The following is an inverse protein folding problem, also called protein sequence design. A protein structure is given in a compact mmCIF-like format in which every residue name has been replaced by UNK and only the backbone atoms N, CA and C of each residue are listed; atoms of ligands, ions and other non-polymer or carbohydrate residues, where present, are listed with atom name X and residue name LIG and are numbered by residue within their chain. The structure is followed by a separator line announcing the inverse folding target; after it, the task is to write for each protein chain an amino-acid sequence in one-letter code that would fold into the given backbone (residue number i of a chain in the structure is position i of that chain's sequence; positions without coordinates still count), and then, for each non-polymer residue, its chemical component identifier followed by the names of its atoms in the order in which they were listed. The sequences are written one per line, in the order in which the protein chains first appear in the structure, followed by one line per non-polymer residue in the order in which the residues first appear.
data_IF_796760723291
#
_entry.id   IF_796760723291
#
_cell.length_a   1.000
_cell.length_b   1.000
_cell.length_c   1.000
_cell.angle_alpha   90.00
_cell.angle_beta   90.00
_cell.angle_gamma   90.00
#
_symmetry.space_group_name_H-M   'P 1'
#
loop_
_entity.id
_entity.type
_entity.pdbx_description
1 polymer ?
#
# COMPACT_ATOMS: atom_id res chain seq x y z
N UNK A 1 -13.57 -10.63 -5.21
CA UNK A 1 -12.60 -11.09 -4.30
C UNK A 1 -12.41 -12.44 -4.59
N UNK A 2 -13.21 -13.52 -4.74
CA UNK A 2 -12.32 -14.76 -4.89
C UNK A 2 -11.51 -15.69 -5.68
N UNK A 3 -11.96 -14.55 -6.94
CA UNK A 3 -11.36 -14.78 -8.29
C UNK A 3 -9.87 -14.51 -8.26
N UNK A 4 -9.18 -13.04 -7.77
CA UNK A 4 -8.15 -12.11 -7.28
C UNK A 4 -7.32 -13.49 -5.94
N UNK A 5 -8.48 -13.32 -5.22
CA UNK A 5 -7.27 -14.80 -4.15
C UNK A 5 -6.45 -15.80 -4.63
N UNK A 6 -7.85 -16.56 -5.93
CA UNK A 6 -7.21 -17.73 -6.52
C UNK A 6 -5.84 -17.36 -7.58
N UNK A 7 -6.16 -16.05 -7.84
CA UNK A 7 -4.78 -15.64 -9.13
C UNK A 7 -4.18 -14.65 -8.63
N UNK A 8 -4.06 -14.60 -7.10
CA UNK A 8 -2.60 -14.07 -6.66
C UNK A 8 -2.42 -14.51 -5.04
N UNK A 9 -2.85 -15.68 -5.02
CA UNK A 9 -2.47 -16.94 -4.34
C UNK A 9 -1.02 -16.77 -3.08
N UNK A 10 -0.25 -16.78 -4.19
CA UNK A 10 1.29 -16.89 -3.94
C UNK A 10 2.09 -16.06 -3.83
N UNK A 11 1.53 -14.62 -4.36
CA UNK A 11 2.08 -13.76 -3.86
C UNK A 11 1.18 -12.98 -1.76
N UNK A 12 0.03 -13.55 -1.17
CA UNK A 12 -0.52 -13.16 -0.41
C UNK A 12 0.13 -13.57 0.90
N UNK A 13 -0.03 -12.83 1.78
CA UNK A 13 0.95 -12.66 2.69
C UNK A 13 0.12 -12.81 4.00
N UNK A 14 0.39 -13.16 5.31
CA UNK A 14 -0.66 -12.93 6.45
C UNK A 14 -1.01 -11.44 7.14
N UNK A 15 0.09 -10.46 7.00
CA UNK A 15 0.41 -9.65 7.37
C UNK A 15 1.33 -8.68 6.72
N UNK A 16 1.01 -7.39 6.54
CA UNK A 16 2.08 -6.61 6.09
C UNK A 16 2.93 -5.93 6.86
N UNK A 17 4.30 -6.26 7.04
CA UNK A 17 5.31 -6.23 8.12
C UNK A 17 6.44 -6.24 7.48
N UNK A 18 7.00 -4.63 8.83
CA UNK A 18 8.27 -4.33 8.19
C UNK A 18 9.83 -5.47 7.76
N UNK A 19 10.33 -5.53 7.10
CA UNK A 19 11.40 -6.80 6.75
C UNK A 19 12.35 -6.37 7.68
N UNK A 20 12.50 -5.32 8.17
CA UNK A 20 13.87 -4.83 9.42
C UNK A 20 13.05 -5.16 10.45
N UNK A 21 13.49 -6.44 11.35
CA UNK A 21 12.62 -6.78 12.81
C UNK A 21 13.09 -5.86 13.63
N UNK A 22 14.11 -5.20 13.64
CA UNK A 22 14.06 -3.73 14.64
C UNK A 22 13.08 -2.52 14.47
N UNK A 23 12.50 -2.48 13.44
CA UNK A 23 11.68 -1.63 13.07
C UNK A 23 10.11 -2.19 13.79
N UNK A 24 9.63 -3.40 13.87
CA UNK A 24 8.75 -4.24 14.14
C UNK A 24 7.34 -3.31 13.75
N UNK A 25 7.72 -2.36 12.87
CA UNK A 25 6.51 -1.68 12.46
C UNK A 25 5.09 -2.64 11.52
N UNK A 26 3.60 -2.73 11.05
CA UNK A 26 3.14 -3.79 10.80
C UNK A 26 1.70 -2.38 10.52
N UNK A 27 1.03 -2.76 9.39
CA UNK A 27 -0.25 -2.12 8.48
C UNK A 27 -1.10 -2.77 9.09
N UNK A 28 -2.17 -2.55 9.44
CA UNK A 28 -3.31 -3.75 10.39
C UNK A 28 -4.37 -3.51 9.21
N UNK A 29 -4.56 -4.38 8.13
CA UNK A 29 -6.05 -4.35 6.99
C UNK A 29 -6.91 -5.10 7.90
N UNK A 30 -7.76 -5.41 8.86
CA UNK A 30 -8.48 -5.48 9.94
C UNK A 30 -9.36 -5.76 9.29
N UNK A 31 -9.83 -5.94 7.60
CA UNK A 31 -11.33 -6.24 7.42
C UNK A 31 -11.34 -8.29 6.99
N UNK A 32 -11.90 -8.77 7.23
CA UNK A 32 -12.39 -10.62 7.14
C UNK A 32 -11.59 -10.69 5.89
N UNK A 33 -12.46 -9.73 4.57
CA UNK A 33 -12.28 -10.36 3.04
C UNK A 33 -11.34 -9.41 3.17
N UNK A 34 -9.90 -9.09 3.19
CA UNK A 34 -8.57 -8.37 3.05
C UNK A 34 -7.90 -9.76 2.42
N UNK A 35 -7.42 -9.41 1.27
CA UNK A 35 -6.31 -10.04 0.81
C UNK A 35 -4.98 -9.19 0.72
N UNK A 36 -3.69 -9.78 1.09
CA UNK A 36 -2.36 -8.57 1.32
C UNK A 36 -1.55 -9.64 0.33
N UNK A 37 -0.87 -8.61 -0.56
CA UNK A 37 0.00 -9.27 -1.30
C UNK A 37 1.56 -8.34 -1.24
N UNK A 38 2.36 -9.34 -0.91
CA UNK A 38 4.02 -8.58 -1.24
C UNK A 38 4.31 -8.46 -2.54
N UNK A 39 5.08 -6.89 -2.15
CA UNK A 39 5.13 -6.94 -3.56
C UNK A 39 6.69 -6.99 -4.48
N UNK A 40 7.20 -7.68 -3.33
CA UNK A 40 8.69 -8.11 -3.85
C UNK A 40 8.74 -9.47 -4.53
N UNK A 41 7.58 -10.28 -3.95
CA UNK A 41 6.83 -11.70 -4.52
C UNK A 41 6.60 -11.77 -5.54
N UNK A 42 5.67 -10.08 -5.88
CA UNK A 42 5.17 -10.17 -7.47
C UNK A 42 6.46 -9.53 -8.31
N UNK A 43 6.61 -8.27 -7.47
CA UNK A 43 8.31 -7.91 -8.87
C UNK A 43 9.19 -9.11 -8.98
N UNK A 44 9.65 -10.01 -8.41
CA UNK A 44 10.73 -10.82 -8.32
C UNK A 44 9.41 -11.62 -9.24
N UNK A 45 7.82 -12.36 -9.37
CA UNK A 45 7.64 -13.24 -10.12
C UNK A 45 7.30 -12.58 -11.98
N UNK A 46 7.47 -11.38 -11.65
CA UNK A 46 7.17 -10.16 -12.59
C UNK A 46 8.60 -10.30 -13.62
N UNK A 47 9.65 -10.57 -13.01
CA UNK A 47 10.80 -10.12 -13.70
C UNK A 47 10.79 -8.17 -13.36
N UNK A 48 10.61 -8.32 -12.74
CA UNK A 48 10.23 -6.27 -12.46
C UNK A 48 11.69 -5.67 -11.48
N UNK A 49 11.84 -4.70 -12.16
CA UNK A 49 13.27 -4.07 -11.55
C UNK A 49 12.89 -2.86 -10.40
N UNK A 50 13.68 -2.72 -9.44
CA UNK A 50 13.81 -1.30 -8.69
C UNK A 50 12.68 -1.34 -7.47
N UNK A 51 12.88 -0.23 -6.43
CA UNK A 51 12.12 -0.32 -5.34
C UNK A 51 10.50 -0.07 -5.85
N UNK A 52 9.65 -0.76 -5.15
CA UNK A 52 8.52 -0.57 -4.86
C UNK A 52 7.91 -0.53 -3.53
N UNK A 53 6.68 -0.38 -3.17
CA UNK A 53 6.14 -0.29 -1.72
C UNK A 53 6.10 -1.98 -1.36
N UNK A 54 6.20 -1.75 0.17
CA UNK A 54 6.29 -3.27 0.66
C UNK A 54 5.12 -4.30 0.38
N UNK A 55 3.79 -3.88 0.15
CA UNK A 55 2.50 -4.14 0.19
C UNK A 55 1.67 -3.85 -0.29
N UNK A 56 0.42 -4.57 -0.79
CA UNK A 56 -0.94 -4.11 -1.43
C UNK A 56 -2.06 -4.62 -0.69
N UNK A 57 -2.65 -4.54 -0.52
CA UNK A 57 -3.64 -4.66 0.06
C UNK A 57 -5.44 -4.58 -0.59
N UNK A 58 -5.90 -5.28 -0.51
CA UNK A 58 -7.59 -5.76 -1.43
C UNK A 58 -8.23 -5.99 0.19
N UNK A 59 -9.46 -4.72 -0.55
CA UNK A 59 -10.47 -5.62 0.86
C UNK A 59 -11.50 -5.11 0.40
N UNK A 60 -12.50 -6.20 0.13
CA UNK A 60 -14.10 -5.76 -0.11
C UNK A 60 -14.75 -5.22 1.43
N UNK A 61 -15.06 -4.05 1.23
CA UNK A 61 -15.93 -3.49 2.62
C UNK A 61 -17.58 -2.42 1.95
N UNK A 62 -18.47 -2.78 1.12
CA UNK A 62 -19.64 -1.95 0.54
C UNK A 62 -18.50 -1.92 -0.82
N UNK A 63 -17.44 -1.56 -0.95
CA UNK A 63 -17.03 -0.82 -2.00
C UNK A 63 -15.41 -2.31 -1.93
N UNK A 64 -14.90 -1.99 -3.12
CA UNK A 64 -13.27 -2.18 -3.12
C UNK A 64 -12.66 -1.27 -2.78
N UNK A 65 -11.54 -1.15 -2.19
CA UNK A 65 -10.45 -0.32 -1.45
C UNK A 65 -9.32 -1.42 -2.04
N UNK A 66 -8.47 -0.24 -2.35
CA UNK A 66 -7.03 -0.76 -2.64
C UNK A 66 -5.96 0.60 -1.80
N UNK A 67 -4.98 -0.10 -1.26
CA UNK A 67 -4.13 0.31 -0.36
C UNK A 67 -2.95 -0.34 -1.35
N UNK A 68 -2.16 0.74 -1.35
CA UNK A 68 -0.51 1.12 -1.57
C UNK A 68 0.09 1.14 0.23
N UNK A 69 0.87 0.10 0.58
CA UNK A 69 1.33 0.39 1.91
C UNK A 69 2.89 0.22 1.77
N UNK A 70 3.67 1.51 2.49
CA UNK A 70 4.87 1.46 2.56
C UNK A 70 5.12 1.56 4.12
N UNK A 71 5.92 0.60 4.66
CA UNK A 71 6.51 0.69 5.92
C UNK A 71 8.46 1.23 6.10
N UNK A 72 7.99 2.35 6.91
CA UNK A 72 9.40 2.92 7.20
C UNK A 72 9.72 2.76 8.53
N UNK A 73 11.01 2.76 9.28
CA UNK A 73 11.67 3.23 10.33
C UNK A 73 11.36 4.63 10.44
N UNK A 74 11.91 4.82 11.87
CA UNK A 74 11.61 6.23 12.35
C UNK A 74 12.44 7.56 11.01
N UNK A 75 13.53 7.05 10.71
CA UNK A 75 14.56 8.08 9.88
C UNK A 75 14.58 7.49 8.58
N UNK A 76 13.66 7.93 7.36
CA UNK A 76 13.45 7.87 6.16
C UNK A 76 13.45 8.76 5.31
N UNK A 77 13.61 8.33 3.92
CA UNK A 77 13.55 9.35 3.05
C UNK A 77 12.31 9.79 2.37
N UNK A 78 11.55 11.03 2.71
CA UNK A 78 10.15 11.44 2.19
C UNK A 78 10.42 11.07 0.61
N UNK A 79 11.42 11.67 -0.16
CA UNK A 79 11.57 11.45 -1.61
C UNK A 79 11.59 9.79 -1.91
N UNK A 80 12.28 9.06 -1.52
CA UNK A 80 12.20 8.07 -1.72
C UNK A 80 11.41 7.12 -1.35
N UNK A 81 10.11 7.32 -0.16
CA UNK A 81 8.91 6.61 0.01
C UNK A 81 7.78 7.44 -0.72
N UNK A 82 7.76 8.43 -1.93
CA UNK A 82 6.83 9.10 -2.14
C UNK A 82 7.28 8.39 -3.67
N UNK A 83 8.76 7.64 -4.18
CA UNK A 83 8.73 6.91 -5.25
C UNK A 83 8.31 5.46 -5.62
N UNK A 84 8.84 4.64 -3.97
CA UNK A 84 7.97 3.65 -3.44
C UNK A 84 6.51 3.51 -3.74
N UNK A 85 6.19 4.33 -3.41
CA UNK A 85 4.45 4.31 -3.00
C UNK A 85 3.72 4.54 -4.59
N UNK A 86 4.45 5.43 -5.43
CA UNK A 86 3.95 5.55 -6.87
C UNK A 86 4.36 4.23 -7.62
N UNK A 87 5.52 3.75 -7.59
CA UNK A 87 5.92 2.63 -8.24
C UNK A 87 4.88 1.83 -8.24
N UNK A 88 4.58 1.40 -6.31
CA UNK A 88 3.23 0.42 -5.94
C UNK A 88 1.92 0.90 -6.23
N UNK A 89 1.62 1.89 -7.01
CA UNK A 89 0.58 2.21 -7.36
C UNK A 89 -0.05 1.68 -8.84
N UNK A 90 1.23 1.97 -9.17
CA UNK A 90 1.36 1.38 -10.77
C UNK A 90 1.33 0.02 -11.02
N UNK A 91 1.80 -1.26 -9.81
CA UNK A 91 1.78 -2.13 -9.72
C UNK A 91 0.58 -2.55 -9.13
N UNK A 92 -0.11 -1.80 -8.32
CA UNK A 92 -1.81 -2.07 -8.25
C UNK A 92 -2.67 -2.04 -9.04
N UNK A 93 -2.17 -0.40 -10.08
CA UNK A 93 -3.07 -0.47 -11.55
C UNK A 93 -2.83 -1.86 -11.93
N UNK A 94 -2.11 -2.56 -12.27
CA UNK A 94 -1.81 -3.46 -12.88
C UNK A 94 -1.99 -4.88 -12.71
N UNK A 95 -2.07 -5.15 -11.63
CA UNK A 95 -2.67 -6.13 -10.64
C UNK A 95 -4.45 -5.93 -10.55
N UNK A 96 -5.19 -5.03 -10.83
CA UNK A 96 -6.50 -4.98 -10.88
C UNK A 96 -6.76 -4.96 -12.47
N UNK A 97 -5.75 -4.57 -13.39
CA UNK A 97 -6.62 -5.04 -14.67
C UNK A 97 -6.94 -6.03 -15.33
N UNK A 98 -5.35 -6.98 -14.48
CA UNK A 98 -5.31 -8.72 -14.32
C UNK A 98 -5.88 -9.36 -14.22
N UNK A 99 -7.08 -8.69 -13.23
CA UNK A 99 -7.71 -9.52 -12.25
C UNK A 99 -9.28 -8.93 -12.68
N UNK A 100 -9.07 -8.40 -13.76
CA UNK A 100 -10.89 -7.66 -14.01
C UNK A 100 -11.66 -7.23 -13.01
N UNK A 101 -10.82 -6.97 -12.12
CA UNK A 101 -11.74 -6.12 -11.14
C UNK A 101 -11.74 -4.59 -11.12
N UNK A 102 -13.08 -3.72 -11.01
CA UNK A 102 -13.70 -2.04 -11.30
C UNK A 102 -12.60 -1.57 -11.00
N UNK A 103 -12.42 -0.81 -12.08
CA UNK A 103 -11.36 0.01 -12.46
C UNK A 103 -11.72 1.48 -11.31
N UNK A 104 -12.93 1.78 -11.11
CA UNK A 104 -13.28 2.69 -10.11
C UNK A 104 -13.03 2.33 -8.62
N UNK A 105 -12.20 1.74 -8.26
CA UNK A 105 -11.70 1.69 -7.36
C UNK A 105 -11.13 2.49 -6.33
N UNK A 106 -11.45 2.69 -5.17
CA UNK A 106 -10.98 4.07 -3.94
C UNK A 106 -9.45 3.21 -3.49
N UNK A 107 -8.39 3.80 -4.37
CA UNK A 107 -7.24 3.70 -4.08
C UNK A 107 -6.77 4.65 -3.55
N UNK A 108 -6.20 4.21 -2.08
CA UNK A 108 -4.89 4.37 -1.11
C UNK A 108 -3.46 4.62 -1.07
N UNK A 109 -2.86 5.43 -0.80
CA UNK A 109 -1.10 5.80 -0.44
C UNK A 109 -1.18 5.80 0.87
N UNK A 110 -0.59 4.99 1.71
CA UNK A 110 -0.23 4.64 2.42
C UNK A 110 1.20 4.71 3.22
N UNK A 111 1.64 5.51 3.90
CA UNK A 111 2.95 5.75 4.64
C UNK A 111 2.61 5.50 5.82
N UNK A 112 3.41 4.46 6.76
CA UNK A 112 3.10 3.52 7.58
C UNK A 112 4.53 3.95 8.51
N UNK A 113 4.77 4.39 9.33
CA UNK A 113 6.08 4.67 10.46
C UNK A 113 6.01 4.45 11.99
N UNK A 114 6.84 4.73 12.90
CA UNK A 114 6.55 4.27 14.04
C UNK A 114 6.20 6.03 14.59
N UNK A 115 7.06 6.99 13.60
CA UNK A 115 6.71 8.37 13.90
C UNK A 115 7.15 8.99 12.73
N UNK A 116 6.16 10.37 12.12
CA UNK A 116 7.23 11.48 11.12
C UNK A 116 7.50 12.55 11.59
N UNK A 117 8.64 12.92 11.20
CA UNK A 117 8.58 14.27 11.58
C UNK A 117 7.95 15.75 11.09
N UNK A 118 7.75 16.28 11.23
CA UNK A 118 7.37 17.64 10.61
C UNK A 118 7.49 17.84 9.33
N UNK A 119 8.59 18.00 8.87
CA UNK A 119 9.29 17.83 7.48
C UNK A 119 8.88 16.87 6.65
N UNK A 120 8.52 15.62 7.11
CA UNK A 120 8.05 14.26 6.85
C UNK A 120 6.61 14.42 5.95
N UNK A 121 5.69 14.71 7.40
CA UNK A 121 4.50 15.18 7.51
C UNK A 121 4.40 16.15 5.96
N UNK A 122 5.06 17.39 6.08
CA UNK A 122 4.82 18.29 5.06
C UNK A 122 5.02 17.57 3.50
N UNK A 123 6.44 17.00 3.46
CA UNK A 123 6.71 16.86 2.04
C UNK A 123 5.52 15.61 1.67
N UNK A 124 5.11 14.75 2.50
CA UNK A 124 4.31 13.74 2.04
C UNK A 124 2.78 14.13 1.76
N UNK A 125 1.96 14.82 2.59
CA UNK A 125 0.70 15.75 2.23
C UNK A 125 0.90 16.59 1.33
N UNK A 126 1.53 17.49 0.83
CA UNK A 126 2.19 18.78 -0.08
C UNK A 126 1.95 18.06 -1.49
N UNK A 127 2.39 16.65 -1.67
CA UNK A 127 2.57 16.33 -2.59
C UNK A 127 1.42 15.24 -2.97
N UNK A 128 1.21 15.01 -4.36
CA UNK A 128 -0.50 14.09 -4.74
C UNK A 128 0.47 13.31 -6.15
N UNK A 129 -0.03 11.91 -6.36
CA UNK A 129 0.34 11.05 -6.70
C UNK A 129 -0.55 11.10 -8.09
N UNK A 130 -0.27 10.91 -9.03
CA UNK A 130 -1.34 11.08 -10.37
C UNK A 130 -1.18 9.43 -10.96
N UNK A 131 -2.13 8.93 -10.45
CA UNK A 131 -2.69 7.42 -10.43
C UNK A 131 -3.68 7.74 -11.58
N UNK A 132 -3.85 6.89 -13.02
CA UNK A 132 -4.59 6.66 -13.86
C UNK A 132 -5.50 8.45 -13.94
N UNK A 133 -4.61 9.16 -14.44
CA UNK A 133 -5.02 10.79 -14.21
C UNK A 133 -5.67 11.05 -12.90
N UNK A 134 -6.03 10.60 -11.93
CA UNK A 134 -6.80 10.65 -10.73
C UNK A 134 -5.25 11.57 -9.54
N UNK A 135 -5.50 12.54 -8.65
CA UNK A 135 -4.65 13.26 -8.05
C UNK A 135 -5.03 12.21 -6.27
N UNK A 136 -4.01 11.89 -5.96
CA UNK A 136 -4.13 10.68 -4.63
C UNK A 136 -3.04 11.27 -4.07
N UNK A 137 -3.70 11.56 -2.18
CA UNK A 137 -2.84 12.21 -1.17
C UNK A 137 -2.33 11.28 -0.61
N UNK A 138 -0.95 11.29 -0.24
CA UNK A 138 -0.24 10.08 0.66
C UNK A 138 -0.79 10.06 1.81
N UNK A 139 -1.09 9.46 2.37
CA UNK A 139 -1.49 9.33 3.84
C UNK A 139 -0.72 8.56 4.92
N UNK A 140 0.33 9.50 5.59
CA UNK A 140 1.21 9.17 7.17
C UNK A 140 0.32 8.70 7.69
N UNK A 141 0.59 7.57 8.37
CA UNK A 141 0.23 7.00 9.42
C UNK A 141 0.74 6.02 10.51
N UNK A 142 0.99 5.97 12.05
CA UNK A 142 1.65 4.90 12.98
C UNK A 142 1.44 4.05 12.76
N UNK A 143 2.77 3.06 12.99
CA UNK A 143 2.55 1.66 12.72
C UNK A 143 1.54 1.11 13.52
N UNK A 144 0.71 -0.08 13.47
CA UNK A 144 -0.28 -0.68 13.80
C UNK A 144 -1.58 0.15 13.43
N UNK A 145 -1.58 0.94 12.94
CA UNK A 145 -2.83 1.78 12.35
C UNK A 145 -3.71 0.55 11.39
N UNK A 146 -5.03 0.74 11.75
CA UNK A 146 -6.14 -0.02 10.92
C UNK A 146 -6.83 0.28 9.64
N UNK A 147 -6.92 -0.19 8.99
CA UNK A 147 -7.31 0.14 7.63
C UNK A 147 -8.81 0.98 7.93
N UNK A 148 -9.53 0.33 8.52
CA UNK A 148 -11.09 1.07 8.78
C UNK A 148 -11.01 2.38 8.81
N UNK A 149 -10.57 2.69 10.32
CA UNK A 149 -10.12 4.07 10.37
C UNK A 149 -9.13 4.96 9.59
N UNK A 150 -8.46 4.59 9.14
CA UNK A 150 -7.75 5.32 7.60
C UNK A 150 -8.91 5.70 6.41
N UNK A 151 -9.86 4.85 6.36
CA UNK A 151 -10.94 5.11 5.71
C UNK A 151 -11.75 5.78 5.99
N UNK A 152 -12.37 6.13 7.55
CA UNK A 152 -13.08 7.03 7.69
C UNK A 152 -12.39 8.35 7.59
N UNK A 153 -10.97 8.23 8.00
CA UNK A 153 -10.39 9.61 8.24
C UNK A 153 -10.15 10.83 7.03
N UNK A 154 -11.78 10.57 6.12
CA UNK A 154 -11.93 11.57 5.03
C UNK A 154 -12.62 12.85 5.62
#
# INVERSE_FOLDING_TARGET
MRAAREQFAQFAVKRCRSKNKRARCEFCADFRDSLILDCDLIMAAWRLGGPTSDCIVLASHGSLHVAVVELKGRRYSSSRAISQLAAGADLAMDLLDKSGLPADTDLRLILVAPGHTYDQIEALTTRRLRVRGRRIRIQPVKCGAQFSRILDSV
#
